data_IF_769709329273
#
_entry.id   IF_769709329273
#
_cell.length_a   1.000
_cell.length_b   1.000
_cell.length_c   1.000
_cell.angle_alpha   90.00
_cell.angle_beta   90.00
_cell.angle_gamma   90.00
#
_symmetry.space_group_name_H-M   'P 1'
#
loop_
_entity.id
_entity.type
_entity.pdbx_description
1 polymer ?
#
# COMPACT_ATOMS: atom_id res chain seq x y z
N UNK A 1 3.86 -18.64 0.89
CA UNK A 1 5.01 -18.10 0.16
C UNK A 1 4.64 -16.67 0.17
N UNK A 2 5.44 -15.67 0.60
CA UNK A 2 4.92 -14.22 0.34
C UNK A 2 5.34 -13.79 -0.80
N UNK A 3 4.91 -12.40 -1.85
CA UNK A 3 5.25 -12.22 -3.44
C UNK A 3 6.37 -11.98 -2.82
N UNK A 4 7.29 -11.44 -3.69
CA UNK A 4 8.67 -11.01 -3.93
C UNK A 4 8.09 -9.45 -3.67
N UNK A 5 7.24 -8.66 -4.02
CA UNK A 5 6.51 -7.59 -3.92
C UNK A 5 6.40 -7.30 -2.40
N UNK A 6 6.16 -8.38 -1.74
CA UNK A 6 5.70 -8.25 -0.43
C UNK A 6 6.96 -8.59 0.57
N UNK A 7 7.84 -9.08 0.08
CA UNK A 7 9.81 -9.24 1.07
C UNK A 7 10.27 -7.98 0.58
N UNK A 8 10.00 -7.08 -0.54
CA UNK A 8 10.66 -5.88 -0.60
C UNK A 8 9.85 -4.61 0.49
N UNK A 9 8.66 -5.18 0.50
CA UNK A 9 7.83 -4.13 1.10
C UNK A 9 8.41 -4.10 3.08
N UNK A 10 9.02 -5.26 2.96
CA UNK A 10 8.50 -5.93 4.58
C UNK A 10 10.28 -5.10 4.84
N UNK A 11 11.34 -5.66 3.35
CA UNK A 11 12.53 -5.10 4.03
C UNK A 11 12.51 -3.05 3.91
N UNK A 12 11.47 -2.66 3.10
CA UNK A 12 11.68 -0.88 3.19
C UNK A 12 11.03 -1.09 4.36
N UNK A 13 9.91 -1.52 5.46
CA UNK A 13 9.22 -1.18 6.60
C UNK A 13 10.23 -1.17 7.25
N UNK A 14 11.33 -2.24 7.58
CA UNK A 14 12.49 -2.45 8.53
C UNK A 14 13.17 -1.76 8.68
N UNK A 15 13.64 -0.89 7.41
CA UNK A 15 14.41 0.60 7.93
C UNK A 15 13.73 1.73 8.51
N UNK A 16 12.27 1.58 8.80
CA UNK A 16 12.08 2.64 9.19
C UNK A 16 11.53 2.35 10.68
N UNK A 17 11.82 3.19 11.48
CA UNK A 17 11.89 3.58 12.54
C UNK A 17 11.04 4.15 13.46
N UNK A 18 10.55 5.24 12.92
CA UNK A 18 9.50 6.01 13.39
C UNK A 18 8.46 5.44 12.50
N UNK A 19 7.07 5.42 13.43
CA UNK A 19 5.68 5.61 13.27
C UNK A 19 5.64 6.39 12.31
N UNK A 20 5.34 7.40 11.95
CA UNK A 20 5.14 8.21 11.54
C UNK A 20 5.58 8.58 9.95
N UNK A 21 7.21 7.68 9.67
CA UNK A 21 7.42 7.57 8.34
C UNK A 21 6.92 6.62 7.82
N UNK A 22 6.43 5.40 8.57
CA UNK A 22 5.44 4.28 7.84
C UNK A 22 4.13 4.61 7.43
N UNK A 23 3.62 5.50 8.09
CA UNK A 23 2.16 6.04 7.97
C UNK A 23 2.94 6.59 6.36
N UNK A 24 2.92 7.63 6.35
CA UNK A 24 3.30 8.98 5.15
C UNK A 24 4.07 7.59 3.91
N UNK A 25 4.57 6.45 4.14
CA UNK A 25 5.17 5.70 2.97
C UNK A 25 4.13 4.25 2.90
N UNK A 26 3.01 4.24 3.52
CA UNK A 26 1.96 3.66 3.34
C UNK A 26 0.79 4.90 2.06
N UNK A 27 0.70 6.23 2.58
CA UNK A 27 0.11 7.23 2.09
C UNK A 27 0.41 7.28 0.59
N UNK A 28 1.87 7.28 0.59
CA UNK A 28 2.59 7.40 -0.87
C UNK A 28 2.02 6.25 -1.95
N UNK A 29 2.78 5.53 -1.10
CA UNK A 29 2.23 4.10 -1.90
C UNK A 29 0.52 4.13 -2.61
N UNK A 30 -0.38 4.22 -1.62
CA UNK A 30 -1.67 4.37 -1.53
C UNK A 30 -2.44 5.68 -3.45
N UNK A 31 -1.42 6.66 -3.25
CA UNK A 31 -1.19 7.66 -3.68
C UNK A 31 -0.53 7.46 -5.01
N UNK A 32 0.05 6.68 -5.36
CA UNK A 32 0.91 6.40 -6.52
C UNK A 32 -0.22 5.17 -7.05
N UNK A 33 -0.86 4.07 -6.48
CA UNK A 33 -2.05 3.35 -7.32
C UNK A 33 -3.16 4.69 -8.32
N UNK A 34 -3.32 4.10 -9.64
CA UNK A 34 -4.34 4.34 -10.36
C UNK A 34 -5.79 3.84 -9.52
N UNK A 35 -6.71 4.99 -9.84
CA UNK A 35 -7.58 5.64 -9.67
C UNK A 35 -8.44 4.07 -10.15
N UNK A 36 -9.33 3.64 -8.78
CA UNK A 36 -10.28 2.53 -8.97
C UNK A 36 -11.08 2.73 -10.16
N UNK A 37 -11.17 1.91 -10.90
CA UNK A 37 -12.63 1.85 -12.41
C UNK A 37 -13.86 2.02 -11.42
N UNK A 38 -15.03 3.14 -12.25
CA UNK A 38 -15.73 2.92 -11.63
C UNK A 38 -17.09 1.81 -11.83
N UNK A 39 -16.54 0.97 -12.53
CA UNK A 39 -17.49 0.04 -12.59
C UNK A 39 -17.33 -0.99 -11.39
N UNK A 40 -16.00 -0.69 -10.81
CA UNK A 40 -16.03 -1.80 -9.67
C UNK A 40 -16.78 -0.13 -8.19
N UNK A 41 -16.88 0.89 -8.09
CA UNK A 41 -17.47 1.72 -7.25
C UNK A 41 -18.78 1.40 -7.43
N UNK A 42 -19.46 0.25 -7.42
CA UNK A 42 -20.91 -0.51 -6.74
C UNK A 42 -21.14 -1.33 -5.34
N UNK A 43 -22.15 -0.28 -5.07
CA UNK A 43 -22.41 -0.97 -3.03
C UNK A 43 -22.43 -2.66 -2.94
N UNK A 44 -22.44 -3.40 -4.19
CA UNK A 44 -22.12 -5.25 -4.16
C UNK A 44 -20.73 -5.21 -3.60
N UNK A 45 -19.79 -4.20 -3.66
CA UNK A 45 -18.53 -4.40 -3.95
C UNK A 45 -17.69 -3.29 -2.59
N UNK A 46 -18.48 -3.34 -1.62
CA UNK A 46 -18.29 -2.41 -0.69
C UNK A 46 -17.03 -3.44 0.70
#
# INVERSE_FOLDING_TARGET
MATAAFEDLAETFAFLDDWEDRYRHVIELGRAMPPLDDSFKVPALK
#
